data_IF_232948714315
#
_entry.id   IF_232948714315
#
_cell.length_a   1.000
_cell.length_b   1.000
_cell.length_c   1.000
_cell.angle_alpha   90.00
_cell.angle_beta   90.00
_cell.angle_gamma   90.00
#
_symmetry.space_group_name_H-M   'P 1'
#
loop_
_entity.id
_entity.type
_entity.pdbx_description
1 polymer ?
#
# COMPACT_ATOMS: atom_id res chain seq x y z
N UNK A 1 7.70 -13.69 -21.25
CA UNK A 1 6.99 -12.83 -20.25
C UNK A 1 6.90 -13.81 -18.92
N UNK A 2 7.21 -13.18 -17.63
CA UNK A 2 7.27 -14.03 -16.46
C UNK A 2 5.76 -14.50 -16.51
N UNK A 3 5.44 -15.39 -15.74
CA UNK A 3 4.63 -16.46 -15.20
C UNK A 3 4.27 -15.91 -13.83
N UNK A 4 2.97 -16.33 -13.00
CA UNK A 4 2.88 -15.75 -11.87
C UNK A 4 3.86 -16.77 -11.00
N UNK A 5 4.35 -18.19 -11.18
CA UNK A 5 5.07 -18.61 -10.26
C UNK A 5 6.82 -17.89 -10.36
N UNK A 6 7.23 -17.64 -11.48
CA UNK A 6 8.41 -16.89 -12.01
C UNK A 6 8.45 -15.57 -10.94
N UNK A 7 7.61 -14.88 -10.59
CA UNK A 7 7.53 -13.52 -9.88
C UNK A 7 7.25 -13.76 -8.45
N UNK A 8 6.55 -15.06 -8.21
CA UNK A 8 6.74 -15.73 -6.67
C UNK A 8 8.13 -16.22 -6.51
N UNK A 9 8.90 -17.08 -7.48
CA UNK A 9 10.25 -17.82 -6.87
C UNK A 9 11.02 -16.27 -7.03
N UNK A 10 10.79 -15.55 -7.85
CA UNK A 10 11.82 -14.39 -7.89
C UNK A 10 11.84 -13.19 -6.46
N UNK A 11 10.23 -13.01 -5.84
CA UNK A 11 10.15 -12.70 -4.78
C UNK A 11 10.93 -13.15 -3.40
N UNK A 12 10.68 -14.59 -3.86
CA UNK A 12 11.69 -15.67 -2.78
C UNK A 12 12.86 -15.29 -2.59
N UNK A 13 13.91 -15.16 -3.74
CA UNK A 13 15.23 -15.29 -3.34
C UNK A 13 15.67 -13.69 -3.16
N UNK A 14 14.60 -12.78 -3.38
CA UNK A 14 14.96 -11.42 -3.29
C UNK A 14 14.54 -11.21 -2.01
N UNK A 15 13.47 -11.41 -0.89
CA UNK A 15 12.55 -11.17 0.22
C UNK A 15 12.07 -12.71 0.91
N UNK A 16 12.78 -12.31 2.25
CA UNK A 16 11.60 -13.11 3.33
C UNK A 16 10.00 -12.66 2.82
N UNK A 17 9.12 -13.69 2.51
CA UNK A 17 8.25 -13.55 2.34
C UNK A 17 7.15 -13.40 3.91
N UNK A 18 6.28 -12.79 4.05
CA UNK A 18 6.24 -12.99 5.42
C UNK A 18 4.14 -13.96 5.45
N UNK A 19 3.68 -13.81 3.90
CA UNK A 19 2.84 -14.43 4.29
C UNK A 19 2.93 -14.84 2.74
N UNK A 20 2.23 -16.32 2.19
CA UNK A 20 2.51 -16.57 0.96
C UNK A 20 1.13 -17.67 0.68
N UNK A 21 -0.09 -17.42 -0.15
CA UNK A 21 -0.60 -18.14 -0.37
C UNK A 21 -0.72 -18.69 -2.31
N UNK A 22 -1.49 -18.87 -3.03
CA UNK A 22 -1.37 -19.69 -4.11
C UNK A 22 -1.56 -18.43 -5.01
N UNK A 23 -1.86 -17.25 -4.79
CA UNK A 23 -2.62 -15.79 -5.53
C UNK A 23 -1.95 -14.63 -4.94
N UNK A 24 -1.02 -15.22 -3.88
CA UNK A 24 -0.76 -13.57 -3.50
C UNK A 24 0.76 -13.81 -2.65
N UNK A 25 1.25 -12.82 -2.17
CA UNK A 25 2.22 -12.89 -1.36
C UNK A 25 2.49 -11.61 -0.38
N UNK A 26 2.83 -11.73 0.83
CA UNK A 26 3.41 -10.58 1.28
C UNK A 26 4.75 -10.26 1.60
N UNK A 27 5.55 -8.88 1.34
CA UNK A 27 6.94 -8.12 1.63
C UNK A 27 6.31 -7.33 2.55
N UNK A 28 7.30 -7.45 4.06
CA UNK A 28 7.50 -6.33 5.20
C UNK A 28 8.73 -5.52 5.01
N UNK A 29 8.48 -4.14 4.23
CA UNK A 29 9.59 -3.85 4.41
C UNK A 29 9.93 -2.56 5.97
N UNK A 30 11.33 -2.70 5.95
CA UNK A 30 11.43 -1.63 7.55
C UNK A 30 12.20 -0.56 6.95
N UNK A 31 11.86 0.80 7.82
CA UNK A 31 12.06 1.95 7.25
C UNK A 31 12.75 2.81 8.81
N UNK A 32 13.78 3.54 8.44
CA UNK A 32 13.70 4.03 9.54
C UNK A 32 13.12 4.51 10.98
N UNK A 33 13.11 4.56 12.69
CA UNK A 33 12.48 5.19 13.17
C UNK A 33 11.70 3.75 13.81
N UNK A 34 11.98 2.50 13.01
CA UNK A 34 10.97 1.06 13.22
C UNK A 34 9.96 0.87 12.76
N UNK A 35 9.34 1.97 11.81
CA UNK A 35 8.42 2.06 10.62
C UNK A 35 8.48 0.69 10.08
N UNK A 36 7.13 -0.33 9.73
CA UNK A 36 6.98 -1.36 9.36
C UNK A 36 5.77 -0.93 8.01
N UNK A 37 6.14 -1.16 6.77
CA UNK A 37 5.06 -1.15 5.71
C UNK A 37 4.94 -2.67 4.67
N UNK A 38 3.70 -2.84 5.14
CA UNK A 38 3.66 -4.35 4.36
C UNK A 38 3.46 -4.09 2.89
N UNK A 39 3.68 -4.93 1.97
CA UNK A 39 3.28 -5.23 0.37
C UNK A 39 2.65 -5.98 -0.11
N UNK A 40 1.03 -6.15 -0.25
CA UNK A 40 0.72 -7.27 -0.76
C UNK A 40 0.88 -7.64 -1.92
N UNK A 41 1.20 -8.28 -2.93
CA UNK A 41 1.09 -8.73 -4.08
C UNK A 41 0.29 -9.71 -4.71
N UNK A 42 -1.03 -9.66 -5.28
CA UNK A 42 -1.97 -10.42 -5.68
C UNK A 42 -1.43 -10.87 -7.43
N UNK A 43 -1.97 -12.27 -8.20
CA UNK A 43 -2.40 -12.39 -9.13
C UNK A 43 -3.72 -12.85 -9.20
N UNK A 44 -4.53 -12.34 -10.29
CA UNK A 44 -5.70 -12.19 -10.87
C UNK A 44 -5.74 -12.71 -12.08
N UNK A 45 -7.00 -13.02 -12.82
CA UNK A 45 -7.15 -12.74 -14.14
C UNK A 45 -8.24 -11.68 -14.47
N UNK A 46 -8.44 -11.44 -15.37
CA UNK A 46 -9.18 -9.85 -16.15
C UNK A 46 -9.53 -9.50 -17.37
N UNK A 47 -10.61 -9.38 -18.50
CA UNK A 47 -10.11 -9.26 -19.63
C UNK A 47 -9.28 -10.40 -20.28
N UNK A 48 -9.30 -11.24 -20.30
CA UNK A 48 -8.51 -12.19 -20.65
C UNK A 48 -7.21 -11.98 -20.49
N UNK A 49 -6.60 -11.61 -19.71
CA UNK A 49 -5.27 -11.34 -19.01
C UNK A 49 -4.70 -11.50 -17.53
N UNK A 50 -3.46 -11.77 -16.80
CA UNK A 50 -3.12 -11.91 -15.79
C UNK A 50 -2.64 -10.45 -15.19
N UNK A 51 -3.14 -10.39 -13.74
CA UNK A 51 -2.72 -8.98 -13.62
C UNK A 51 -2.06 -9.28 -12.12
N UNK A 52 -1.33 -8.55 -11.97
CA UNK A 52 -0.51 -7.91 -10.56
C UNK A 52 -1.07 -6.92 -9.91
N UNK A 53 -1.54 -6.75 -8.66
CA UNK A 53 -1.45 -5.15 -8.18
C UNK A 53 -0.23 -5.71 -6.70
N UNK A 54 -0.29 -4.26 -6.41
CA UNK A 54 0.75 -3.87 -5.43
C UNK A 54 0.04 -2.99 -4.71
N UNK A 55 -0.30 -3.61 -3.47
CA UNK A 55 -0.93 -2.77 -2.42
C UNK A 55 0.21 -2.62 -1.01
N UNK A 56 -0.32 -1.14 -0.63
CA UNK A 56 0.36 -1.00 0.87
C UNK A 56 -1.04 -0.50 1.38
N UNK A 57 -1.05 -0.23 2.57
CA UNK A 57 -2.27 0.11 3.54
C UNK A 57 -1.15 1.12 4.06
N UNK A 58 -2.34 2.25 3.95
CA UNK A 58 -1.96 3.77 4.31
C UNK A 58 -2.37 4.34 5.81
N UNK A 59 -3.63 4.36 6.10
CA UNK A 59 -4.03 4.89 7.01
C UNK A 59 -5.87 4.26 6.87
N UNK A 60 -6.26 4.79 8.13
CA UNK A 60 -7.87 4.49 8.37
C UNK A 60 -8.80 5.28 7.19
N UNK A 61 -9.66 5.36 7.25
CA UNK A 61 -10.57 6.40 6.13
C UNK A 61 -10.65 7.62 7.10
N UNK A 62 -10.72 7.14 8.38
CA UNK A 62 -10.92 8.92 9.16
C UNK A 62 -10.02 9.60 9.18
N UNK A 63 -9.01 9.29 8.74
CA UNK A 63 -7.52 9.92 9.20
C UNK A 63 -7.35 10.95 7.95
N UNK A 64 -8.18 10.93 6.73
CA UNK A 64 -7.90 11.67 5.62
C UNK A 64 -9.08 12.23 5.14
N UNK A 65 -9.88 13.09 4.77
CA UNK A 65 -10.93 13.60 4.17
C UNK A 65 -10.96 12.88 2.51
N UNK A 66 -11.93 12.59 2.22
CA UNK A 66 -12.00 11.87 0.59
C UNK A 66 -11.22 12.85 -0.48
N UNK A 67 -11.57 14.15 -0.31
CA UNK A 67 -10.86 15.09 -1.27
C UNK A 67 -9.80 15.52 -0.75
N UNK A 68 -9.04 15.38 0.01
CA UNK A 68 -7.59 15.32 0.15
C UNK A 68 -7.12 14.09 -0.11
N UNK A 69 -7.90 13.01 -0.10
CA UNK A 69 -7.19 12.17 -0.72
C UNK A 69 -6.59 11.94 -2.17
N UNK A 70 -8.25 12.11 -3.21
CA UNK A 70 -7.78 12.39 -4.17
C UNK A 70 -6.77 13.41 -4.62
N UNK A 71 -7.04 14.46 -4.12
CA UNK A 71 -5.78 15.31 -4.35
C UNK A 71 -4.50 15.04 -4.04
N UNK A 72 -3.84 13.92 -3.10
CA UNK A 72 -2.67 13.39 -2.93
C UNK A 72 -2.17 12.32 -3.87
N UNK A 73 -3.88 11.31 -3.95
CA UNK A 73 -3.40 10.06 -5.10
C UNK A 73 -3.17 11.03 -6.60
N UNK A 74 -3.82 11.95 -6.85
CA UNK A 74 -3.21 12.45 -8.42
C UNK A 74 -1.78 12.75 -8.38
N UNK A 75 -0.72 12.71 -7.13
CA UNK A 75 0.06 13.51 -7.44
C UNK A 75 1.33 12.66 -7.14
N UNK A 76 0.67 11.29 -6.79
CA UNK A 76 1.81 10.13 -7.11
C UNK A 76 2.36 9.67 -8.52
N UNK A 77 3.88 9.56 -7.92
CA UNK A 77 4.40 8.46 -9.51
C UNK A 77 3.96 7.66 -9.73
N UNK A 78 3.36 6.51 -9.27
CA UNK A 78 3.53 5.09 -9.00
C UNK A 78 2.15 4.81 -8.50
N UNK A 79 1.25 4.28 -8.57
CA UNK A 79 0.19 3.77 -7.84
C UNK A 79 -0.96 5.23 -7.71
N UNK A 80 -2.31 4.78 -6.90
CA UNK A 80 -3.14 5.66 -6.61
C UNK A 80 -3.40 5.32 -5.69
N UNK A 81 -3.69 6.34 -4.84
CA UNK A 81 -4.52 5.95 -3.42
C UNK A 81 -6.17 5.65 -3.63
N UNK A 82 -6.23 4.31 -2.90
CA UNK A 82 -7.64 3.95 -3.15
C UNK A 82 -8.24 3.67 -1.61
N UNK A 83 -9.47 3.72 -1.86
CA UNK A 83 -10.21 3.22 -0.34
C UNK A 83 -10.76 1.74 -0.27
N UNK A 84 -10.55 1.25 0.56
CA UNK A 84 -10.48 -0.82 0.43
C UNK A 84 -11.17 -0.58 1.61
N UNK A 85 -12.31 -0.67 1.89
CA UNK A 85 -13.08 -0.92 3.03
C UNK A 85 -13.00 0.43 3.43
N UNK A 86 -12.70 0.22 5.12
CA UNK A 86 -12.61 1.75 6.02
C UNK A 86 -11.10 2.20 5.76
N UNK A 87 -10.08 1.49 4.87
CA UNK A 87 -8.99 1.85 5.15
C UNK A 87 -8.10 2.08 3.84
N UNK A 88 -7.38 3.28 3.74
CA UNK A 88 -7.17 3.85 2.60
C UNK A 88 -5.75 2.73 1.99
N UNK A 89 -5.83 2.50 0.72
CA UNK A 89 -4.50 1.85 0.10
C UNK A 89 -3.42 2.66 -1.05
N UNK A 90 -2.16 2.46 -1.07
CA UNK A 90 -1.68 2.91 -2.47
C UNK A 90 -1.41 1.64 -2.76
N UNK A 91 -2.01 1.30 -4.16
CA UNK A 91 -2.25 0.47 -5.15
C UNK A 91 -1.51 0.92 -6.48
N UNK A 92 -1.33 -0.29 -6.77
CA UNK A 92 -0.53 0.07 -8.52
C UNK A 92 -0.92 -1.57 -9.49
N UNK A 93 -1.20 -1.70 -9.86
CA UNK A 93 -1.58 -2.61 -11.22
C UNK A 93 -0.98 -2.67 -12.72
N UNK A 94 -0.23 -3.91 -12.87
CA UNK A 94 0.38 -4.14 -13.77
C UNK A 94 0.13 -5.36 -14.34
N UNK A 95 -0.16 -5.31 -15.85
CA UNK A 95 -0.46 -6.93 -16.64
C UNK A 95 0.98 -7.62 -16.38
N UNK A 96 0.68 -9.09 -16.25
CA UNK A 96 2.07 -9.73 -15.72
C UNK A 96 2.60 -9.88 -17.20
N UNK A 97 2.14 -9.90 -18.51
CA UNK A 97 2.84 -9.85 -19.59
C UNK A 97 4.24 -8.15 -19.38
N UNK A 98 3.43 -7.24 -19.54
CA UNK A 98 5.12 -6.13 -19.16
C UNK A 98 5.47 -6.05 -17.41
N UNK A 99 5.20 -7.05 -16.86
CA UNK A 99 5.81 -6.95 -15.68
C UNK A 99 7.45 -7.60 -15.77
N UNK A 100 8.52 -6.64 -15.80
CA UNK A 100 9.60 -7.24 -15.94
C UNK A 100 10.25 -7.67 -14.48
N UNK A 101 10.75 -9.00 -14.06
CA UNK A 101 11.44 -9.57 -12.53
C UNK A 101 12.38 -8.50 -12.18
N UNK A 102 13.40 -8.30 -13.11
CA UNK A 102 14.27 -7.42 -12.42
C UNK A 102 13.72 -6.03 -11.87
N UNK A 103 12.74 -5.46 -12.77
CA UNK A 103 12.43 -4.34 -12.22
C UNK A 103 10.97 -4.58 -10.79
N UNK A 104 10.81 -5.76 -10.68
CA UNK A 104 9.74 -6.02 -9.51
C UNK A 104 9.95 -5.64 -8.19
N UNK A 105 11.17 -4.96 -7.68
CA UNK A 105 11.39 -3.66 -6.51
C UNK A 105 10.62 -2.65 -7.03
N UNK A 106 11.00 -2.04 -7.96
CA UNK A 106 10.53 -0.33 -8.12
C UNK A 106 8.98 -0.75 -7.78
N UNK A 107 8.15 -1.10 -8.36
CA UNK A 107 7.51 -0.76 -8.11
C UNK A 107 6.63 -1.07 -6.61
N UNK A 108 7.52 -2.40 -5.84
CA UNK A 108 6.80 -2.67 -4.59
C UNK A 108 7.14 -1.81 -3.53
N UNK A 109 8.38 -0.94 -4.19
CA UNK A 109 8.89 -0.09 -3.20
C UNK A 109 8.02 1.46 -3.41
N UNK A 110 7.88 1.96 -4.37
CA UNK A 110 7.13 2.93 -4.88
C UNK A 110 5.56 3.08 -4.11
N UNK A 111 5.28 1.48 -3.97
CA UNK A 111 4.05 1.66 -3.31
C UNK A 111 3.51 1.79 -1.51
N UNK A 112 5.24 1.07 -1.12
CA UNK A 112 5.14 1.06 0.40
C UNK A 112 5.43 2.67 0.95
N UNK A 113 6.77 3.08 -0.18
CA UNK A 113 6.97 4.37 0.69
C UNK A 113 6.03 5.49 0.15
N UNK A 114 5.19 5.51 -0.64
CA UNK A 114 4.15 6.12 -0.92
C UNK A 114 3.15 6.33 0.26
N UNK A 115 2.69 4.92 0.74
CA UNK A 115 1.83 4.89 1.95
C UNK A 115 2.36 5.05 3.13
N UNK A 116 3.93 4.76 3.43
CA UNK A 116 4.63 5.09 4.69
C UNK A 116 4.60 6.82 4.41
N UNK A 117 5.12 7.46 3.52
CA UNK A 117 5.12 8.90 3.53
C UNK A 117 3.34 10.00 3.54
N UNK A 118 2.51 9.25 3.11
CA UNK A 118 1.34 9.72 3.28
C UNK A 118 1.13 9.33 5.19
N UNK A 119 1.30 8.88 5.56
CA UNK A 119 0.94 8.32 6.69
C UNK A 119 1.53 8.86 8.09
N UNK A 120 3.24 9.60 7.91
CA UNK A 120 3.54 10.23 8.26
C UNK A 120 3.35 11.45 7.98
N UNK A 121 2.87 11.98 6.89
CA UNK A 121 2.08 13.44 7.01
C UNK A 121 1.18 13.81 7.86
N UNK A 122 0.29 12.94 7.94
CA UNK A 122 -1.00 12.80 8.63
C UNK A 122 -0.50 13.15 10.31
N UNK A 123 -1.66 14.01 10.89
CA UNK A 123 -1.48 14.34 12.46
C UNK A 123 -1.27 13.33 13.17
N UNK A 124 -1.18 12.94 14.30
CA UNK A 124 -1.00 12.07 15.18
C UNK A 124 -2.41 11.46 15.57
N UNK A 125 -2.63 10.52 15.64
CA UNK A 125 -4.26 10.25 16.04
C UNK A 125 -4.24 10.19 17.15
N UNK A 126 -5.29 11.39 18.03
CA UNK A 126 -5.87 11.44 18.68
C UNK A 126 -6.86 10.03 19.66
N UNK A 127 -6.98 9.56 20.62
CA UNK A 127 -7.94 8.66 21.23
C UNK A 127 -9.10 9.93 21.03
N UNK A 128 -10.39 9.05 21.23
CA UNK A 128 -11.51 9.70 20.78
C UNK A 128 -11.73 10.57 22.58
N UNK A 129 -11.49 10.19 23.50
CA UNK A 129 -11.11 11.01 24.89
C UNK A 129 -10.40 12.28 24.85
N UNK A 130 -9.85 11.77 24.04
CA UNK A 130 -8.73 13.50 23.72
C UNK A 130 -9.47 14.36 23.10
N UNK A 131 -9.96 13.93 22.02
CA UNK A 131 -10.83 14.92 21.19
C UNK A 131 -12.06 15.62 22.30
N UNK A 132 -12.68 14.91 23.07
CA UNK A 132 -14.28 15.17 23.67
C UNK A 132 -13.36 15.81 25.00
N UNK A 133 -12.13 15.83 25.43
CA UNK A 133 -11.44 16.82 26.58
C UNK A 133 -11.48 18.15 25.65
N UNK A 134 -10.59 18.18 24.32
CA UNK A 134 -10.33 19.37 24.05
C UNK A 134 -11.80 20.33 23.50
N UNK A 135 -12.61 19.63 22.95
CA UNK A 135 -14.04 20.29 23.06
C UNK A 135 -14.62 20.97 23.83
N UNK A 136 -14.74 20.32 25.15
CA UNK A 136 -14.85 20.82 26.08
C UNK A 136 -14.23 22.19 26.94
N UNK A 137 -12.67 21.69 26.25
CA UNK A 137 -11.91 22.83 26.85
C UNK A 137 -13.03 24.41 26.18
N UNK A 138 -12.72 24.02 24.95
CA UNK A 138 -13.54 25.09 24.02
C UNK A 138 -14.79 25.82 24.62
N UNK A 139 -15.57 24.55 24.71
CA UNK A 139 -17.18 25.61 25.23
C UNK A 139 -16.86 25.78 26.67
N UNK A 140 -15.64 25.78 27.31
CA UNK A 140 -15.58 26.59 29.01
C UNK A 140 -15.14 27.72 28.70
#
# INVERSE_FOLDING_TARGET
>A
MPTWTEIKDHARSSYKLAEEHDHSFKVVFEYPGGRLQAVIVSHYQAMGRGWVDLSSACCRADRIDAHAALQQSFNLAVGSLCLDGDVYVVRHTVMVDHLLLADLEVPMHAVARAADQIEQSLPVHQPASDILAEVEKELA
#
